data_IF_124627285049
#
_entry.id   IF_124627285049
#
_cell.length_a   1.000
_cell.length_b   1.000
_cell.length_c   1.000
_cell.angle_alpha   90.00
_cell.angle_beta   90.00
_cell.angle_gamma   90.00
#
_symmetry.space_group_name_H-M   'P 1'
#
loop_
_entity.id
_entity.type
_entity.pdbx_description
1 polymer ?
#
# COMPACT_ATOMS: atom_id res chain seq x y z
N UNK A 1 0.56 -18.14 -9.97
CA UNK A 1 0.43 -16.07 -10.21
C UNK A 1 2.08 -15.42 -10.53
N UNK A 2 2.90 -15.88 -9.60
CA UNK A 2 4.26 -14.74 -9.55
C UNK A 2 5.23 -15.96 -11.02
N UNK A 3 5.13 -17.19 -10.86
CA UNK A 3 5.91 -17.67 -11.99
C UNK A 3 4.96 -17.40 -13.25
N UNK A 4 3.95 -17.27 -13.58
CA UNK A 4 2.90 -16.55 -14.69
C UNK A 4 3.77 -15.03 -14.89
N UNK A 5 3.74 -14.24 -14.03
CA UNK A 5 4.10 -12.90 -14.43
C UNK A 5 5.37 -13.11 -14.97
N UNK A 6 6.61 -13.83 -14.03
CA UNK A 6 8.12 -14.03 -14.72
C UNK A 6 7.26 -14.47 -16.00
N UNK A 7 7.31 -15.91 -16.23
CA UNK A 7 6.99 -16.26 -17.66
C UNK A 7 6.45 -15.26 -18.55
N UNK A 8 5.58 -14.77 -18.61
CA UNK A 8 5.08 -12.89 -19.20
C UNK A 8 6.14 -11.60 -18.94
N UNK A 9 7.21 -11.88 -18.85
CA UNK A 9 8.70 -11.51 -18.58
C UNK A 9 8.03 -9.85 -18.13
N UNK A 10 7.48 -9.86 -16.55
CA UNK A 10 7.41 -8.79 -16.10
C UNK A 10 8.15 -8.18 -14.91
N UNK A 11 8.84 -9.23 -14.98
CA UNK A 11 10.26 -8.91 -13.61
C UNK A 11 11.25 -7.63 -13.45
N UNK A 12 11.51 -7.17 -14.95
CA UNK A 12 12.21 -6.12 -15.49
C UNK A 12 11.13 -4.85 -14.85
N UNK A 13 9.84 -4.77 -15.42
CA UNK A 13 8.74 -3.94 -15.12
C UNK A 13 8.69 -3.64 -13.62
N UNK A 14 8.24 -4.90 -13.28
CA UNK A 14 7.99 -4.59 -11.95
C UNK A 14 9.01 -4.21 -10.97
N UNK A 15 10.08 -4.49 -11.32
CA UNK A 15 11.36 -3.89 -10.25
C UNK A 15 11.33 -2.62 -11.06
N UNK A 16 11.46 -2.19 -12.30
CA UNK A 16 11.89 -0.68 -12.15
C UNK A 16 10.04 0.44 -11.94
N UNK A 17 8.75 -0.12 -11.78
CA UNK A 17 7.66 0.59 -12.04
C UNK A 17 7.72 0.55 -10.45
N UNK A 18 7.81 -0.19 -9.67
CA UNK A 18 7.51 -0.36 -8.24
C UNK A 18 8.54 -0.44 -7.03
N UNK A 19 9.82 -1.08 -7.55
CA UNK A 19 11.28 -1.36 -6.58
C UNK A 19 10.94 -2.41 -5.85
N UNK A 20 10.02 -3.24 -6.18
CA UNK A 20 10.25 -4.80 -5.88
C UNK A 20 10.19 -6.06 -6.64
N UNK A 21 10.66 -7.04 -6.08
CA UNK A 21 10.23 -8.50 -7.11
C UNK A 21 9.39 -8.99 -6.91
N UNK A 22 9.16 -9.82 -8.38
CA UNK A 22 8.05 -10.59 -8.28
C UNK A 22 7.89 -11.66 -7.09
N UNK A 23 7.36 -11.75 -5.99
CA UNK A 23 7.17 -12.24 -5.03
C UNK A 23 5.32 -12.41 -4.42
N UNK A 24 5.54 -13.72 -3.41
CA UNK A 24 3.93 -13.72 -3.19
C UNK A 24 3.27 -12.86 -1.96
N UNK A 25 5.27 -12.64 -1.49
CA UNK A 25 4.94 -11.60 0.03
C UNK A 25 4.11 -10.52 -0.17
N UNK A 26 3.95 -9.90 -1.32
CA UNK A 26 3.25 -8.56 -1.55
C UNK A 26 1.91 -8.55 -2.12
N UNK A 27 1.34 -7.87 -1.58
CA UNK A 27 -0.29 -7.68 -2.15
C UNK A 27 -1.49 -7.98 -2.85
N UNK A 28 -0.81 -7.14 -4.24
CA UNK A 28 -1.19 -7.76 -5.16
C UNK A 28 -1.65 -8.64 -6.14
N UNK A 29 -0.19 -9.68 -5.63
CA UNK A 29 -1.10 -11.71 -5.96
C UNK A 29 -1.48 -11.82 -5.00
N UNK A 30 -1.92 -11.99 -3.78
CA UNK A 30 -3.48 -12.21 -2.94
C UNK A 30 -4.70 -11.57 -3.14
N UNK A 31 -4.80 -10.54 -3.93
CA UNK A 31 -5.93 -9.88 -4.25
C UNK A 31 -6.45 -10.65 -5.75
N UNK A 32 -5.54 -10.62 -6.62
CA UNK A 32 -5.56 -11.49 -7.50
C UNK A 32 -5.97 -12.74 -7.65
N UNK A 33 -5.45 -13.38 -6.63
CA UNK A 33 -5.74 -15.17 -6.02
C UNK A 33 -7.12 -15.11 -5.54
N UNK A 34 -7.67 -13.87 -4.70
CA UNK A 34 -8.98 -13.81 -4.27
C UNK A 34 -10.10 -13.76 -5.35
N UNK A 35 -9.98 -12.56 -6.06
CA UNK A 35 -10.75 -12.03 -7.23
C UNK A 35 -10.78 -13.45 -8.38
N UNK A 36 -10.02 -14.07 -8.18
CA UNK A 36 -9.66 -15.56 -9.25
C UNK A 36 -10.78 -16.76 -8.13
N UNK A 37 -10.90 -17.14 -7.02
CA UNK A 37 -11.31 -17.94 -6.17
C UNK A 37 -12.61 -17.48 -5.73
N UNK A 38 -13.33 -16.71 -5.52
CA UNK A 38 -13.90 -15.83 -5.08
C UNK A 38 -15.35 -15.95 -6.11
N UNK A 39 -15.94 -16.70 -6.24
CA UNK A 39 -17.58 -16.19 -7.16
C UNK A 39 -17.97 -14.73 -7.03
N UNK A 40 -18.44 -14.11 -8.17
CA UNK A 40 -18.41 -12.58 -8.58
C UNK A 40 -17.49 -11.80 -7.48
N UNK A 41 -16.59 -12.03 -6.70
CA UNK A 41 -16.22 -11.13 -5.97
C UNK A 41 -15.53 -9.61 -7.25
N UNK A 42 -14.88 -10.35 -8.37
CA UNK A 42 -14.59 -9.46 -9.22
C UNK A 42 -15.18 -8.20 -10.09
N UNK A 43 -16.39 -8.73 -10.54
CA UNK A 43 -17.61 -7.93 -11.05
C UNK A 43 -18.31 -6.83 -9.84
N UNK A 44 -18.03 -7.54 -8.27
CA UNK A 44 -18.62 -6.91 -7.44
C UNK A 44 -17.25 -5.46 -6.90
N UNK A 45 -16.13 -5.99 -7.45
CA UNK A 45 -14.59 -5.13 -7.05
C UNK A 45 -14.90 -4.32 -8.14
N UNK A 46 -14.87 -4.35 -9.33
CA UNK A 46 -15.50 -3.84 -10.76
C UNK A 46 -16.61 -2.56 -10.24
N UNK A 47 -17.81 -2.97 -9.92
CA UNK A 47 -18.27 -1.82 -8.87
C UNK A 47 -18.11 -0.96 -8.12
N UNK A 48 -17.63 -1.46 -7.28
CA UNK A 48 -16.99 -0.79 -6.21
C UNK A 48 -17.10 -1.36 -4.74
N UNK A 49 -17.77 -2.28 -5.10
CA UNK A 49 -18.90 -2.91 -3.71
C UNK A 49 -17.78 -3.29 -2.97
N UNK A 50 -16.74 -3.77 -3.42
CA UNK A 50 -15.38 -3.99 -2.70
C UNK A 50 -14.52 -3.26 -2.59
N UNK A 51 -13.87 -3.09 -1.55
CA UNK A 51 -12.77 -2.20 -1.07
C UNK A 51 -11.69 -3.32 -0.93
N UNK A 52 -10.39 -2.65 -1.44
CA UNK A 52 -9.11 -3.06 -1.01
C UNK A 52 -8.61 -1.84 0.12
N UNK A 53 -7.60 -2.85 1.05
CA UNK A 53 -6.67 -1.50 1.73
C UNK A 53 -5.98 -2.07 2.71
N UNK A 54 -4.68 -1.87 2.96
CA UNK A 54 -3.59 -2.22 4.21
C UNK A 54 -3.97 -1.90 4.99
N UNK A 55 -3.29 -2.53 6.12
CA UNK A 55 -3.58 -2.55 7.93
C UNK A 55 -4.09 -1.05 7.91
N UNK A 56 -3.16 -0.15 7.67
CA UNK A 56 -3.36 1.80 7.99
C UNK A 56 -4.97 1.74 7.17
N UNK A 57 -5.24 1.34 5.85
CA UNK A 57 -6.80 1.52 5.24
C UNK A 57 -7.64 0.83 6.23
N UNK A 58 -7.39 -0.02 6.57
CA UNK A 58 -8.61 -0.36 7.57
C UNK A 58 -8.60 0.05 8.90
N UNK A 59 -7.58 -0.02 9.34
CA UNK A 59 -7.67 0.92 10.62
C UNK A 59 -8.36 2.40 10.69
N UNK A 60 -8.28 3.29 9.23
CA UNK A 60 -8.60 4.71 8.87
C UNK A 60 -9.96 3.99 8.88
N UNK A 61 -10.50 3.39 7.81
CA UNK A 61 -11.81 3.29 7.09
C UNK A 61 -12.71 3.17 8.75
N UNK A 62 -12.39 1.85 9.57
CA UNK A 62 -13.22 1.94 11.23
C UNK A 62 -12.79 3.03 12.23
N UNK A 63 -11.85 3.60 11.84
CA UNK A 63 -12.20 4.76 12.51
C UNK A 63 -12.96 6.30 12.45
N UNK A 64 -12.86 5.97 10.93
CA UNK A 64 -13.52 7.10 10.03
C UNK A 64 -15.36 6.66 10.03
N UNK A 65 -15.44 5.03 10.61
CA UNK A 65 -16.71 4.68 10.48
C UNK A 65 -17.19 4.45 8.85
N UNK A 66 -16.18 4.07 7.81
CA UNK A 66 -16.34 3.87 6.63
C UNK A 66 -16.56 5.51 5.29
N UNK A 67 -16.04 6.11 6.01
CA UNK A 67 -16.35 7.58 5.39
C UNK A 67 -14.80 8.35 4.72
N UNK A 68 -13.82 7.48 5.12
CA UNK A 68 -12.24 8.08 4.26
C UNK A 68 -11.62 6.20 3.76
N UNK A 69 -11.04 6.07 2.60
CA UNK A 69 -10.63 5.55 2.37
C UNK A 69 -9.27 5.79 1.20
N UNK A 70 -8.68 5.21 2.14
CA UNK A 70 -7.22 6.03 2.25
C UNK A 70 -5.68 5.27 2.73
N UNK A 71 -4.91 5.25 1.79
CA UNK A 71 -3.40 5.01 2.31
C UNK A 71 -2.65 5.95 1.71
N UNK A 72 -1.34 5.53 2.03
CA UNK A 72 -0.08 6.82 2.22
C UNK A 72 1.35 5.65 0.98
N UNK A 73 1.83 6.70 0.43
CA UNK A 73 3.01 6.03 -0.44
C UNK A 73 3.73 4.70 0.21
N UNK A 74 4.00 4.74 1.68
CA UNK A 74 4.67 4.25 2.58
C UNK A 74 4.33 2.56 2.27
N UNK A 75 2.83 2.57 2.38
CA UNK A 75 2.41 1.07 2.43
C UNK A 75 1.53 0.87 1.37
N UNK A 76 1.25 1.81 0.34
CA UNK A 76 1.53 1.73 -1.30
C UNK A 76 1.99 1.48 -1.75
N UNK A 77 3.46 0.97 -1.78
CA UNK A 77 4.76 0.89 -1.78
C UNK A 77 5.15 -0.97 -1.82
N UNK A 78 4.50 -1.11 -1.19
CA UNK A 78 4.17 -2.83 -0.45
C UNK A 78 3.03 -3.45 -0.86
N UNK A 79 2.69 -3.10 -2.21
CA UNK A 79 1.49 -3.59 -2.79
C UNK A 79 2.10 -4.65 -4.14
N UNK A 80 2.73 -4.01 -4.77
CA UNK A 80 3.20 -4.68 -6.05
C UNK A 80 2.14 -4.28 -6.89
N UNK A 81 1.50 -2.95 -6.52
CA UNK A 81 0.21 -2.29 -7.49
C UNK A 81 0.53 -1.05 -7.94
N UNK A 82 1.77 -0.17 -6.93
CA UNK A 82 2.04 1.30 -7.30
C UNK A 82 3.53 1.84 -7.49
N UNK A 83 3.11 2.71 -8.48
CA UNK A 83 4.39 3.01 -9.09
C UNK A 83 5.09 3.90 -8.50
N UNK A 84 6.28 4.01 -8.07
CA UNK A 84 7.38 4.56 -7.08
C UNK A 84 7.66 5.58 -7.62
N UNK A 85 7.55 5.86 -9.12
CA UNK A 85 8.12 6.73 -9.96
C UNK A 85 7.27 8.12 -10.09
N UNK A 86 5.84 7.30 -10.34
CA UNK A 86 4.87 8.35 -10.80
C UNK A 86 3.98 9.01 -9.21
N UNK A 87 3.95 7.92 -8.51
CA UNK A 87 3.46 7.99 -6.71
C UNK A 87 1.72 7.70 -7.51
N UNK A 88 1.70 6.90 -8.41
CA UNK A 88 -0.09 6.14 -8.57
C UNK A 88 0.08 4.92 -8.25
N UNK A 89 -1.32 4.59 -8.93
CA UNK A 89 -1.59 2.71 -9.00
C UNK A 89 -1.09 2.49 -10.27
N UNK A 90 -0.30 1.96 -10.83
CA UNK A 90 0.11 1.56 -11.75
C UNK A 90 -0.58 0.56 -12.72
N UNK A 91 -1.62 1.01 -13.90
CA UNK A 91 -2.18 0.61 -14.77
C UNK A 91 -1.46 -1.00 -15.05
N UNK A 92 -0.31 -0.40 -15.52
CA UNK A 92 -0.05 -1.99 -16.24
C UNK A 92 0.27 -2.90 -14.96
N UNK A 93 0.36 -2.94 -14.20
CA UNK A 93 0.43 -4.28 -12.80
C UNK A 93 -1.17 -4.26 -12.93
N UNK A 94 -1.74 -3.44 -12.65
CA UNK A 94 -3.87 -3.58 -12.40
C UNK A 94 -4.18 -4.51 -13.67
N UNK A 95 -4.07 -3.97 -14.91
CA UNK A 95 -4.09 -5.14 -16.40
C UNK A 95 -3.49 -6.37 -15.77
N UNK A 96 -1.98 -6.92 -15.55
CA UNK A 96 -1.60 -7.62 -15.84
C UNK A 96 -2.24 -8.75 -14.73
N UNK A 97 -3.16 -7.90 -13.06
CA UNK A 97 -3.33 -8.88 -12.14
C UNK A 97 -4.27 -8.72 -12.21
N UNK A 98 -5.46 -8.38 -13.52
CA UNK A 98 -6.66 -8.16 -13.48
C UNK A 98 -7.32 -7.25 -12.22
N UNK A 99 -6.95 -6.58 -11.54
CA UNK A 99 -7.64 -6.29 -10.54
C UNK A 99 -8.10 -4.73 -11.03
N UNK A 100 -9.51 -4.61 -10.33
CA UNK A 100 -10.37 -3.12 -10.69
C UNK A 100 -9.83 -1.90 -9.70
N UNK A 101 -9.18 -1.22 -10.65
CA UNK A 101 -8.58 -0.09 -9.81
C UNK A 101 -9.89 0.50 -8.86
N UNK A 102 -11.08 0.71 -9.16
CA UNK A 102 -12.57 0.93 -8.34
C UNK A 102 -12.28 0.45 -6.73
N UNK A 103 -11.53 -0.80 -6.53
CA UNK A 103 -11.04 -1.22 -5.86
C UNK A 103 -10.26 -0.54 -4.56
N UNK A 104 -9.34 0.38 -5.53
CA UNK A 104 -7.81 0.61 -4.68
C UNK A 104 -8.51 2.22 -3.52
N UNK A 105 -7.72 2.28 -2.47
CA UNK A 105 -7.88 3.55 -1.59
C UNK A 105 -7.29 4.92 -2.90
N UNK A 106 -7.39 5.50 -2.28
CA UNK A 106 -6.84 6.77 -2.76
C UNK A 106 -5.11 6.62 -1.98
N UNK A 107 -4.17 7.26 -2.58
CA UNK A 107 -3.00 7.11 -2.13
C UNK A 107 -2.71 8.80 -1.84
N UNK A 108 -1.74 8.86 -0.60
CA UNK A 108 -2.05 10.26 -0.30
C UNK A 108 -0.16 10.16 0.65
N UNK A 109 0.05 11.26 1.14
CA UNK A 109 1.18 12.19 1.75
C UNK A 109 0.93 11.24 2.90
N UNK A 110 2.24 10.65 3.51
CA UNK A 110 2.32 10.26 4.93
C UNK A 110 1.97 11.21 5.78
N UNK A 111 2.14 12.47 5.84
CA UNK A 111 2.02 13.58 6.93
C UNK A 111 0.55 14.42 6.03
N UNK A 112 -0.46 14.51 6.46
CA UNK A 112 -1.53 15.19 6.15
C UNK A 112 -3.17 14.55 6.86
N UNK A 113 -3.77 15.52 7.15
CA UNK A 113 -5.33 15.47 7.84
C UNK A 113 -6.13 14.25 6.74
N UNK A 114 -6.06 13.15 7.14
CA UNK A 114 -7.04 12.66 6.11
C UNK A 114 -8.51 12.57 6.52
N UNK A 115 -8.71 13.04 8.23
CA UNK A 115 -10.00 12.85 8.87
C UNK A 115 -10.06 12.85 9.84
N UNK A 116 -11.11 13.17 10.64
CA UNK A 116 -11.30 12.66 12.14
C UNK A 116 -11.71 11.58 12.64
N UNK A 117 -11.51 11.04 13.73
CA UNK A 117 -11.86 10.09 13.95
C UNK A 117 -13.55 9.88 14.98
N UNK A 118 -14.16 8.90 15.09
CA UNK A 118 -15.54 8.94 15.79
C UNK A 118 -15.55 7.94 16.74
N UNK A 119 -14.34 7.81 17.74
CA UNK A 119 -14.27 7.20 18.86
C UNK A 119 -15.00 7.62 19.67
N UNK A 120 -15.97 6.54 20.16
CA UNK A 120 -17.13 6.47 21.41
C UNK A 120 -18.69 7.31 20.71
N UNK A 121 -19.05 6.97 19.10
CA UNK A 121 -20.10 7.10 18.75
C UNK A 121 -20.51 8.50 18.75
N UNK A 122 -22.00 8.77 18.88
CA UNK A 122 -22.01 10.56 18.99
C UNK A 122 -22.36 10.67 20.44
N UNK A 123 -20.92 11.80 19.96
CA UNK A 123 -20.83 12.71 21.03
C UNK A 123 -19.78 12.50 21.41
N UNK A 124 -18.81 11.40 21.12
CA UNK A 124 -17.29 11.23 20.97
C UNK A 124 -16.49 12.12 20.29
N UNK A 125 -15.10 11.71 21.12
CA UNK A 125 -13.70 13.43 21.23
C UNK A 125 -13.69 12.67 19.46
N UNK A 126 -13.54 13.91 18.48
CA UNK A 126 -13.29 13.87 17.64
C UNK A 126 -11.45 14.39 17.32
N UNK A 127 -10.90 13.30 17.16
CA UNK A 127 -9.15 13.24 16.64
C UNK A 127 -8.78 13.87 15.18
N UNK A 128 -8.11 14.66 14.97
CA UNK A 128 -7.56 14.27 13.77
C UNK A 128 -6.42 13.13 13.36
N UNK A 129 -7.12 12.81 11.98
CA UNK A 129 -5.83 11.73 11.74
C UNK A 129 -5.06 12.12 10.80
N UNK A 130 -3.32 12.53 11.55
CA UNK A 130 -2.70 13.51 10.42
C UNK A 130 -1.25 12.51 10.12
N UNK A 131 -1.37 11.38 10.52
CA UNK A 131 -0.10 10.56 9.80
C UNK A 131 -0.56 9.29 9.89
N UNK A 132 -0.34 8.42 8.67
CA UNK A 132 0.18 7.32 7.79
C UNK A 132 1.39 6.75 7.50
N UNK A 133 2.32 5.79 7.97
CA UNK A 133 3.23 5.19 7.71
C UNK A 133 3.15 3.67 8.06
N UNK A 134 4.03 2.80 7.16
CA UNK A 134 4.71 1.79 6.89
C UNK A 134 5.44 1.70 8.50
N UNK A 135 5.21 0.40 8.51
CA UNK A 135 6.24 0.13 9.91
C UNK A 135 7.49 0.40 10.39
N UNK A 136 8.31 -0.15 9.14
CA UNK A 136 9.58 0.12 8.11
C UNK A 136 9.65 1.50 8.21
N UNK A 137 9.04 2.24 7.33
CA UNK A 137 9.47 3.67 7.47
C UNK A 137 8.97 4.86 8.23
N UNK A 138 8.26 4.12 9.33
CA UNK A 138 8.03 4.49 10.36
C UNK A 138 9.01 4.87 11.27
N UNK A 139 9.81 3.47 11.15
CA UNK A 139 10.94 3.52 12.18
C UNK A 139 12.20 3.86 11.78
N UNK A 140 12.47 3.58 10.35
CA UNK A 140 13.41 4.88 9.53
C UNK A 140 13.63 6.07 10.23
N UNK A 141 12.56 7.02 9.77
CA UNK A 141 12.11 8.23 10.41
C UNK A 141 12.26 8.41 12.09
N UNK A 142 11.51 7.69 13.13
CA UNK A 142 11.73 7.55 14.15
C UNK A 142 13.14 7.86 14.50
N UNK A 143 13.78 7.12 13.74
CA UNK A 143 15.35 6.73 13.93
C UNK A 143 16.38 7.97 13.61
N UNK A 144 15.56 8.66 12.73
CA UNK A 144 16.27 10.49 12.53
C UNK A 144 17.04 10.45 11.04
N UNK A 145 16.90 8.91 10.36
CA UNK A 145 17.54 8.75 9.55
C UNK A 145 17.10 9.76 8.24
N UNK A 146 17.34 10.81 8.58
CA UNK A 146 16.76 11.65 7.50
C UNK A 146 17.42 12.58 6.95
N UNK A 147 18.82 11.99 6.05
CA UNK A 147 19.84 12.50 5.65
C UNK A 147 20.03 10.94 4.72
N UNK A 148 20.15 11.67 3.22
CA UNK A 148 20.82 10.75 2.26
C UNK A 148 22.24 9.82 2.98
N UNK A 149 21.96 8.31 2.91
CA UNK A 149 23.06 7.52 3.31
C UNK A 149 22.49 7.04 4.58
N UNK A 150 21.82 7.62 5.36
CA UNK A 150 21.34 7.27 6.99
C UNK A 150 20.41 5.57 6.90
N UNK A 151 20.92 4.76 7.37
CA UNK A 151 20.16 3.55 7.46
C UNK A 151 19.87 3.08 8.65
N UNK A 152 18.92 2.36 9.25
CA UNK A 152 18.57 1.96 10.48
C UNK A 152 18.36 0.23 9.86
N UNK A 153 18.82 -0.75 10.95
CA UNK A 153 18.35 -2.55 11.18
C UNK A 153 17.54 -2.51 12.28
N UNK A 154 15.95 -3.20 12.23
CA UNK A 154 15.54 -3.40 12.89
C UNK A 154 15.64 -5.58 13.00
N UNK A 155 15.78 -5.97 13.96
CA UNK A 155 16.23 -7.11 14.42
C UNK A 155 14.36 -7.11 15.13
N UNK A 156 13.64 -8.33 14.28
CA UNK A 156 12.45 -8.95 15.20
C UNK A 156 12.58 -10.52 14.62
N UNK A 157 11.47 -10.53 14.48
CA UNK A 157 10.96 -12.21 13.40
C UNK A 157 11.48 -12.12 12.37
N UNK A 158 11.86 -10.81 11.56
CA UNK A 158 12.63 -10.45 10.71
C UNK A 158 13.63 -9.84 10.61
N UNK A 159 14.88 -9.56 10.12
CA UNK A 159 15.76 -8.22 9.64
C UNK A 159 15.71 -7.41 8.61
N UNK A 160 15.21 -6.35 8.51
CA UNK A 160 14.30 -5.54 8.07
C UNK A 160 15.65 -3.73 8.14
N UNK A 161 16.44 -3.83 7.00
CA UNK A 161 17.80 -3.01 6.97
C UNK A 161 16.43 -2.01 6.09
N UNK A 162 16.53 -0.72 6.42
CA UNK A 162 16.43 0.58 5.14
C UNK A 162 17.32 1.50 5.05
N UNK A 163 17.61 2.30 4.13
CA UNK A 163 18.64 3.03 3.95
C UNK A 163 17.81 4.30 3.25
N UNK A 164 17.43 5.35 3.61
CA UNK A 164 17.81 6.65 3.05
C UNK A 164 18.48 6.97 2.09
N UNK A 165 17.68 6.73 0.59
CA UNK A 165 18.09 6.79 -1.13
C UNK A 165 18.24 8.33 -1.33
N UNK A 166 17.82 9.49 -0.42
CA UNK A 166 17.77 10.36 -1.33
C UNK A 166 16.27 11.01 -1.92
N UNK A 167 15.99 11.26 -2.74
CA UNK A 167 14.78 11.81 -4.18
C UNK A 167 14.84 11.21 -4.87
N UNK A 168 16.09 10.11 -5.49
CA UNK A 168 16.00 9.11 -6.94
C UNK A 168 15.85 8.05 -6.24
N UNK A 169 14.95 6.92 -6.77
CA UNK A 169 14.68 5.81 -6.60
C UNK A 169 15.80 4.85 -7.05
N UNK A 170 16.33 3.91 -6.32
CA UNK A 170 17.65 3.21 -6.38
C UNK A 170 17.10 1.69 -7.42
#
# INVERSE_FOLDING_TARGET
>A
ICEQLKRDGMEEYVRSATGLVVDPYFSGTKVKWILDHVEGSRERAKRGELLFGTVDTWLIWKMTQGRVHVTDYTNASRTMLFNINTLEWDDKMLDALDIPRAMLPEVRKSSEVYGQTNIGGKGGTRIPIAGIAGDQQAALFGQLCVKEGMAKNTYGTGCFMLMNTGEKAV
#
